data_IF_959270227295
#
_entry.id   IF_959270227295
#
_cell.length_a   1.000
_cell.length_b   1.000
_cell.length_c   1.000
_cell.angle_alpha   90.00
_cell.angle_beta   90.00
_cell.angle_gamma   90.00
#
_symmetry.space_group_name_H-M   'P 1'
#
loop_
_entity.id
_entity.type
_entity.pdbx_description
1 polymer ?
#
# COMPACT_ATOMS: atom_id res chain seq x y z
N UNK A 1 -5.31 -27.16 12.77
CA UNK A 1 -6.32 -26.53 13.94
C UNK A 1 -7.07 -25.20 13.27
N UNK A 2 -8.00 -25.99 13.30
CA UNK A 2 -9.55 -25.46 13.00
C UNK A 2 -9.60 -24.17 13.77
N UNK A 3 -9.64 -22.50 13.61
CA UNK A 3 -9.85 -21.81 14.59
C UNK A 3 -11.14 -21.47 14.90
N UNK A 4 -12.00 -22.02 13.39
CA UNK A 4 -13.84 -21.65 13.61
C UNK A 4 -14.19 -23.17 13.58
N UNK A 5 -14.90 -24.22 14.42
CA UNK A 5 -15.36 -25.06 13.89
C UNK A 5 -16.94 -25.22 13.23
N UNK A 6 -17.47 -24.91 12.96
CA UNK A 6 -18.17 -24.58 12.12
C UNK A 6 -18.96 -22.71 12.45
N UNK A 7 -18.54 -21.83 11.38
CA UNK A 7 -18.75 -20.14 12.24
C UNK A 7 -19.87 -19.89 10.88
N UNK A 8 -20.87 -19.23 11.42
CA UNK A 8 -22.44 -18.62 10.85
C UNK A 8 -22.44 -18.13 10.92
N UNK A 9 -21.45 -16.85 10.22
CA UNK A 9 -22.01 -15.85 10.11
C UNK A 9 -22.50 -15.07 9.02
N UNK A 10 -23.13 -14.11 9.17
CA UNK A 10 -23.88 -13.76 7.52
C UNK A 10 -23.34 -12.29 7.20
N UNK A 11 -22.18 -12.82 6.57
CA UNK A 11 -21.34 -11.43 5.82
C UNK A 11 -22.05 -10.97 4.63
N UNK A 12 -23.26 -11.51 4.17
CA UNK A 12 -23.81 -10.92 2.71
C UNK A 12 -24.87 -10.50 3.51
N UNK A 13 -25.40 -10.24 4.61
CA UNK A 13 -26.00 -9.24 5.10
C UNK A 13 -25.56 -8.19 5.48
N UNK A 14 -24.29 -8.35 6.11
CA UNK A 14 -23.29 -7.18 6.29
C UNK A 14 -22.74 -6.35 4.94
N UNK A 15 -22.71 -6.53 3.82
CA UNK A 15 -22.58 -5.91 2.55
C UNK A 15 -22.55 -4.67 2.13
N UNK A 16 -24.08 -4.51 2.27
CA UNK A 16 -23.85 -3.16 1.68
C UNK A 16 -23.51 -2.21 2.73
N UNK A 17 -23.48 -2.43 4.42
CA UNK A 17 -22.89 -1.73 5.29
C UNK A 17 -21.09 -1.32 4.49
N UNK A 18 -20.44 -2.61 4.58
CA UNK A 18 -19.02 -2.71 4.09
C UNK A 18 -18.64 -2.59 2.83
N UNK A 19 -19.86 -2.48 2.01
CA UNK A 19 -19.61 -1.58 0.74
C UNK A 19 -19.35 -0.22 0.75
N UNK A 20 -20.51 0.60 1.39
CA UNK A 20 -20.65 1.64 1.44
C UNK A 20 -19.32 2.47 2.38
N UNK A 21 -19.17 2.07 3.26
CA UNK A 21 -17.65 2.30 4.35
C UNK A 21 -16.52 2.20 3.55
N UNK A 22 -15.97 1.04 2.56
CA UNK A 22 -15.16 1.24 1.66
C UNK A 22 -15.36 1.91 0.48
N UNK A 23 -16.74 2.04 -0.27
CA UNK A 23 -17.15 3.21 -0.91
C UNK A 23 -16.52 4.84 -0.01
N UNK A 24 -17.01 5.22 0.64
CA UNK A 24 -16.49 5.70 1.42
C UNK A 24 -14.52 6.41 1.91
N UNK A 25 -14.38 5.28 1.96
CA UNK A 25 -13.00 5.14 2.34
C UNK A 25 -12.24 5.38 0.94
N UNK A 26 -12.64 4.75 0.01
CA UNK A 26 -11.70 4.89 -1.44
C UNK A 26 -11.73 6.23 -2.20
N UNK A 27 -13.21 6.65 -1.75
CA UNK A 27 -13.58 8.08 -2.19
C UNK A 27 -12.55 9.29 -1.87
N UNK A 28 -12.32 8.78 -0.22
CA UNK A 28 -11.66 9.57 1.25
C UNK A 28 -10.19 9.71 0.36
N UNK A 29 -9.38 8.62 0.24
CA UNK A 29 -8.18 8.03 -0.26
C UNK A 29 -8.08 9.02 -1.79
N UNK A 30 -8.83 8.99 -2.97
CA UNK A 30 -8.70 9.64 -3.98
C UNK A 30 -8.77 10.99 -4.02
N UNK A 31 -9.73 11.77 -2.90
CA UNK A 31 -9.59 13.08 -2.96
C UNK A 31 -8.52 13.40 -1.97
N UNK A 32 -7.74 12.17 -0.99
CA UNK A 32 -6.73 12.61 -0.75
C UNK A 32 -5.57 13.06 -1.39
N UNK A 33 -5.52 12.14 -2.48
CA UNK A 33 -4.47 11.81 -3.72
C UNK A 33 -4.84 12.72 -4.60
N UNK A 34 -5.77 13.74 -4.66
CA UNK A 34 -5.83 14.42 -5.56
C UNK A 34 -5.78 16.02 -5.34
N UNK A 35 -5.69 16.25 -3.74
CA UNK A 35 -5.95 17.52 -2.85
C UNK A 35 -3.88 17.58 -2.92
N UNK A 36 -3.53 16.17 -2.58
CA UNK A 36 -2.07 16.64 -2.58
C UNK A 36 -1.10 16.14 -4.21
N UNK A 37 -1.77 16.67 -4.94
CA UNK A 37 -1.21 16.10 -6.44
C UNK A 37 -0.53 14.97 -6.63
N UNK A 38 -1.05 13.81 -5.84
CA UNK A 38 -0.81 12.65 -6.14
C UNK A 38 -0.11 11.52 -5.23
N UNK A 39 0.61 10.80 -4.96
CA UNK A 39 2.03 10.45 -4.11
C UNK A 39 2.91 11.06 -3.79
N UNK A 40 3.55 10.91 -2.67
CA UNK A 40 4.62 11.62 -2.29
C UNK A 40 5.38 10.92 -2.39
N UNK A 41 6.31 11.47 -3.57
CA UNK A 41 7.43 10.45 -4.14
C UNK A 41 8.75 10.31 -3.67
N UNK A 42 9.28 9.74 -2.87
CA UNK A 42 10.99 9.66 -2.45
C UNK A 42 11.94 10.27 -3.42
N UNK A 43 12.90 10.58 -2.85
CA UNK A 43 14.31 10.54 -3.74
C UNK A 43 14.25 9.14 -4.97
N UNK A 44 13.59 8.29 -4.68
CA UNK A 44 14.31 7.55 -6.09
C UNK A 44 13.40 7.63 -7.32
N UNK A 45 12.54 8.37 -7.45
CA UNK A 45 11.54 8.81 -8.06
C UNK A 45 11.78 10.63 -8.86
N UNK A 46 12.11 11.39 -7.48
CA UNK A 46 12.21 12.93 -8.21
C UNK A 46 13.62 12.89 -8.09
N UNK A 47 14.28 11.94 -8.01
CA UNK A 47 15.95 13.07 -7.69
C UNK A 47 15.92 13.45 -6.60
N UNK A 48 17.63 13.54 -5.74
CA UNK A 48 17.75 14.27 -4.64
C UNK A 48 18.75 13.74 -3.83
N UNK A 49 19.10 13.67 -2.82
CA UNK A 49 19.95 13.36 -1.55
C UNK A 49 18.87 13.16 -0.18
N UNK A 50 19.36 11.91 0.26
CA UNK A 50 18.88 11.67 1.57
C UNK A 50 20.07 11.89 2.34
N UNK A 51 20.49 12.67 3.53
CA UNK A 51 21.46 12.67 4.24
C UNK A 51 20.97 11.63 5.72
N UNK A 52 21.40 11.30 6.48
CA UNK A 52 21.21 10.66 7.73
C UNK A 52 22.07 11.04 8.44
N UNK A 53 22.44 11.75 9.29
CA UNK A 53 22.76 12.23 10.42
C UNK A 53 22.58 12.47 11.69
N UNK A 54 23.70 11.61 12.56
CA UNK A 54 23.27 11.23 14.46
C UNK A 54 24.07 12.56 15.31
N UNK A 55 23.72 13.24 16.05
CA UNK A 55 24.47 14.51 16.61
C UNK A 55 25.12 13.34 17.89
N UNK A 56 25.88 13.97 18.19
CA UNK A 56 26.01 13.36 19.77
C UNK A 56 25.52 14.27 21.04
N UNK A 57 25.04 15.72 20.79
CA UNK A 57 24.02 16.40 21.35
C UNK A 57 22.92 16.72 20.52
N UNK A 58 21.96 16.62 20.72
CA UNK A 58 20.74 17.11 19.77
C UNK A 58 20.40 18.97 19.78
N UNK A 59 20.23 19.39 18.40
CA UNK A 59 20.20 21.17 18.70
C UNK A 59 18.84 20.81 18.12
N UNK A 60 18.14 20.05 18.35
CA UNK A 60 16.32 19.93 18.06
C UNK A 60 16.22 20.21 16.48
N UNK A 61 14.51 19.60 16.14
CA UNK A 61 14.57 19.34 14.46
C UNK A 61 14.47 21.14 14.23
N UNK A 62 13.98 21.72 14.50
CA UNK A 62 13.96 23.14 14.83
C UNK A 62 14.58 23.85 14.38
N UNK A 63 15.81 23.93 15.02
CA UNK A 63 17.52 24.47 14.82
C UNK A 63 17.90 23.87 13.42
N UNK A 64 17.92 22.50 13.48
CA UNK A 64 18.69 21.77 12.03
C UNK A 64 17.94 22.36 10.68
N UNK A 65 16.61 22.48 11.08
CA UNK A 65 15.69 23.49 10.06
C UNK A 65 15.94 24.94 9.68
N UNK A 66 16.40 25.54 10.41
CA UNK A 66 16.67 26.83 10.62
C UNK A 66 18.02 26.59 10.02
N UNK A 67 18.84 26.05 10.43
CA UNK A 67 20.40 26.12 10.00
C UNK A 67 20.09 26.08 8.24
N UNK A 68 19.16 24.84 7.90
CA UNK A 68 19.46 24.81 6.65
C UNK A 68 18.82 25.92 5.03
N UNK A 69 17.46 26.36 6.37
CA UNK A 69 16.99 27.57 5.45
C UNK A 69 18.27 28.76 5.03
N UNK A 70 19.18 29.26 6.44
CA UNK A 70 19.61 30.26 6.60
C UNK A 70 20.84 30.12 5.91
N UNK A 71 21.42 28.89 5.26
CA UNK A 71 22.21 28.22 4.30
C UNK A 71 21.84 27.97 2.89
N UNK A 72 20.73 28.67 2.57
CA UNK A 72 20.11 28.77 1.56
C UNK A 72 19.63 26.99 0.71
N UNK A 73 19.41 26.20 1.42
CA UNK A 73 19.36 25.00 1.16
C UNK A 73 17.41 25.13 1.40
N UNK A 74 16.67 25.48 0.35
CA UNK A 74 15.62 25.94 0.15
C UNK A 74 14.84 24.61 -0.52
N UNK A 75 13.71 24.12 0.50
CA UNK A 75 12.87 22.63 0.09
C UNK A 75 13.48 21.76 0.82
N UNK A 76 14.85 22.14 1.86
CA UNK A 76 15.81 20.56 2.17
C UNK A 76 14.56 20.62 3.43
N UNK A 77 14.00 19.14 3.60
CA UNK A 77 12.96 18.51 4.48
C UNK A 77 13.96 17.93 5.61
N UNK A 78 13.48 17.93 6.82
CA UNK A 78 14.11 17.42 8.00
C UNK A 78 13.36 16.38 8.50
N UNK A 79 13.41 15.24 9.24
CA UNK A 79 12.64 14.26 9.86
C UNK A 79 13.91 14.18 10.70
N UNK A 80 12.79 13.50 12.25
CA UNK A 80 13.84 12.56 13.03
C UNK A 80 13.44 10.76 12.83
N UNK A 81 14.67 10.37 13.23
CA UNK A 81 14.97 9.11 12.53
C UNK A 81 14.83 8.04 13.59
N UNK A 82 14.25 7.47 14.13
CA UNK A 82 14.29 6.34 15.49
C UNK A 82 14.60 7.15 16.63
N UNK A 83 15.56 7.99 17.08
CA UNK A 83 16.06 8.31 18.20
C UNK A 83 16.24 10.00 17.91
N UNK A 84 15.73 10.84 19.12
CA UNK A 84 15.62 12.38 19.01
C UNK A 84 16.95 13.10 18.26
N UNK A 85 17.97 12.40 18.60
CA UNK A 85 19.35 13.25 18.27
C UNK A 85 19.64 12.78 16.82
N UNK A 86 19.45 11.89 16.33
CA UNK A 86 19.18 11.53 14.72
C UNK A 86 18.20 12.07 12.89
N UNK A 87 18.38 12.36 12.61
CA UNK A 87 18.20 13.74 11.24
C UNK A 87 18.24 12.74 10.37
N UNK A 88 17.23 12.66 9.66
CA UNK A 88 17.18 12.66 7.92
C UNK A 88 16.55 13.77 7.44
N UNK A 89 17.45 14.32 6.70
CA UNK A 89 17.61 15.01 5.66
C UNK A 89 17.56 15.15 4.43
N UNK A 90 16.25 15.35 3.81
CA UNK A 90 16.01 15.08 3.02
C UNK A 90 16.56 16.50 1.33
N UNK A 91 16.83 16.44 0.34
CA UNK A 91 17.43 17.40 -0.34
C UNK A 91 16.93 17.04 -1.73
N UNK A 92 15.90 18.32 -2.02
CA UNK A 92 15.18 17.76 -3.51
C UNK A 92 16.76 18.11 -4.71
N UNK A 93 16.20 17.64 -5.96
CA UNK A 93 17.50 17.53 -6.78
C UNK A 93 16.79 19.17 -7.56
N UNK A 94 18.46 19.85 -8.03
CA UNK A 94 18.07 20.82 -8.65
C UNK A 94 17.76 20.55 -9.99
N UNK A 95 16.98 21.05 -11.20
CA UNK A 95 16.91 21.04 -12.00
C UNK A 95 17.78 20.95 -13.11
N UNK A 96 18.55 20.00 -13.80
CA UNK A 96 19.73 19.77 -14.61
C UNK A 96 20.39 18.93 -14.03
N UNK A 97 21.09 18.87 -12.95
CA UNK A 97 22.11 18.37 -12.00
C UNK A 97 21.78 16.94 -12.06
N UNK A 98 23.51 16.55 -12.06
CA UNK A 98 23.46 15.05 -12.28
C UNK A 98 23.68 14.44 -11.04
N UNK A 99 23.54 12.60 -10.95
CA UNK A 99 24.15 12.73 -9.40
C UNK A 99 25.36 12.49 -8.89
N UNK A 100 26.43 12.90 -9.28
CA UNK A 100 27.62 13.50 -8.86
C UNK A 100 27.22 14.90 -8.28
N UNK A 101 26.41 16.11 -8.60
CA UNK A 101 26.04 17.03 -7.80
C UNK A 101 25.08 17.06 -6.86
N UNK A 102 24.38 16.15 -6.78
CA UNK A 102 23.27 15.44 -5.75
C UNK A 102 24.21 15.10 -4.58
N UNK A 103 25.40 13.99 -4.75
CA UNK A 103 26.01 13.44 -3.97
C UNK A 103 26.74 14.93 -3.49
N UNK A 104 27.35 15.58 -3.89
CA UNK A 104 28.32 16.89 -3.76
C UNK A 104 27.23 18.13 -2.76
N UNK A 105 26.61 18.02 -3.07
CA UNK A 105 25.04 19.08 -2.21
C UNK A 105 24.84 18.00 -0.85
N UNK A 106 24.38 17.15 -0.58
CA UNK A 106 24.65 16.37 0.52
C UNK A 106 26.23 16.31 1.41
N UNK A 107 27.28 16.42 0.74
CA UNK A 107 28.70 16.49 1.35
C UNK A 107 28.26 18.11 1.88
N UNK A 108 27.93 19.13 1.34
CA UNK A 108 28.27 20.66 1.64
C UNK A 108 27.37 20.73 2.63
N UNK A 109 25.97 20.24 2.76
CA UNK A 109 25.13 20.14 4.13
C UNK A 109 25.92 19.77 5.36
N UNK A 110 26.41 18.11 5.06
CA UNK A 110 26.75 17.87 6.03
C UNK A 110 28.58 18.81 6.73
N UNK A 111 29.09 19.47 5.51
CA UNK A 111 29.92 20.42 6.12
C UNK A 111 29.67 21.46 6.72
N UNK A 112 28.58 22.40 6.51
CA UNK A 112 27.85 23.77 6.73
C UNK A 112 27.41 22.84 8.33
N UNK A 113 26.82 22.04 8.54
CA UNK A 113 26.14 21.46 10.11
C UNK A 113 27.28 21.38 10.99
N UNK A 114 28.57 20.86 10.46
CA UNK A 114 29.43 20.77 11.25
C UNK A 114 30.26 21.75 11.51
N UNK A 115 30.33 23.15 11.03
CA UNK A 115 30.70 24.27 10.85
C UNK A 115 29.89 24.86 12.36
N UNK A 116 28.44 24.31 11.83
CA UNK A 116 27.79 25.67 12.70
C UNK A 116 27.35 24.89 13.90
N UNK A 117 27.69 23.87 14.65
CA UNK A 117 27.22 22.78 15.67
C UNK A 117 28.70 21.47 15.52
N UNK A 118 30.04 22.88 16.07
CA UNK A 118 31.36 22.28 16.23
C UNK A 118 31.17 21.49 17.36
N UNK A 119 30.57 21.91 18.54
CA UNK A 119 30.38 20.95 19.26
C UNK A 119 29.34 19.27 19.41
N UNK A 120 28.70 19.15 18.42
CA UNK A 120 27.82 18.91 18.30
C UNK A 120 28.21 17.03 17.82
N UNK A 121 29.62 16.81 16.91
CA UNK A 121 30.25 15.78 16.85
C UNK A 121 29.50 14.53 16.10
N UNK A 122 29.11 15.64 14.71
CA UNK A 122 28.07 14.92 14.03
C UNK A 122 29.11 13.69 13.22
N UNK A 123 28.15 12.69 13.18
CA UNK A 123 28.78 11.57 12.67
C UNK A 123 27.27 11.07 11.56
N UNK A 124 27.77 10.62 10.30
CA UNK A 124 27.31 10.85 9.01
C UNK A 124 26.88 8.96 9.03
N UNK A 125 25.35 8.86 9.14
CA UNK A 125 24.67 7.15 8.93
C UNK A 125 25.02 6.30 7.42
N UNK A 126 24.04 7.87 7.07
CA UNK A 126 23.52 7.20 5.36
C UNK A 126 23.60 8.44 4.70
N UNK A 127 24.14 8.31 3.46
CA UNK A 127 24.39 9.39 2.34
C UNK A 127 23.77 8.39 1.01
N UNK A 128 22.60 8.57 0.63
CA UNK A 128 22.17 8.91 -0.44
C UNK A 128 22.03 9.71 -1.75
N UNK A 129 21.96 9.51 -3.32
CA UNK A 129 21.36 10.16 -4.09
C UNK A 129 21.10 9.57 -5.34
N UNK A 130 20.09 10.40 -5.71
CA UNK A 130 19.53 9.89 -7.45
C UNK A 130 19.46 10.91 -8.06
N UNK A 131 20.21 11.12 -9.17
CA UNK A 131 20.10 11.54 -10.20
C UNK A 131 18.92 12.06 -10.87
N UNK A 132 18.53 13.20 -10.92
CA UNK A 132 16.89 13.42 -11.96
C UNK A 132 16.33 12.18 -13.07
N UNK A 133 17.25 12.19 -13.60
CA UNK A 133 17.45 11.50 -14.62
C UNK A 133 17.01 9.51 -14.70
N UNK A 134 17.67 9.63 -13.37
CA UNK A 134 17.61 7.97 -12.90
C UNK A 134 16.46 7.78 -12.29
N UNK A 135 16.55 8.73 -11.21
CA UNK A 135 14.45 9.19 -10.63
C UNK A 135 13.45 8.54 -11.79
N UNK A 136 13.92 9.55 -12.57
CA UNK A 136 12.28 9.36 -13.77
C UNK A 136 12.54 7.94 -14.58
N UNK A 137 13.61 7.45 -14.80
CA UNK A 137 13.86 6.40 -15.52
C UNK A 137 12.80 5.34 -14.41
N UNK A 138 13.27 5.09 -12.80
CA UNK A 138 13.12 4.36 -11.95
C UNK A 138 11.31 4.65 -11.60
N UNK A 139 11.14 5.35 -12.21
CA UNK A 139 9.41 5.71 -11.73
C UNK A 139 8.16 5.28 -13.06
N UNK A 140 9.10 5.62 -14.17
CA UNK A 140 8.42 4.65 -15.33
C UNK A 140 8.69 3.42 -14.99
N UNK A 141 9.84 2.67 -14.70
CA UNK A 141 10.11 0.98 -14.35
C UNK A 141 8.98 0.47 -13.45
N UNK A 142 8.72 1.27 -12.44
CA UNK A 142 8.09 1.45 -11.02
C UNK A 142 6.50 1.19 -11.72
N UNK A 143 6.09 2.29 -11.95
CA UNK A 143 4.65 2.27 -12.91
C UNK A 143 4.62 1.40 -13.75
N UNK A 144 5.38 1.24 -15.11
CA UNK A 144 5.27 -0.25 -15.98
C UNK A 144 5.43 -1.57 -14.92
N UNK A 145 6.05 -1.83 -13.97
CA UNK A 145 6.32 -2.85 -13.44
C UNK A 145 5.22 -3.20 -13.05
N UNK A 146 4.04 -2.25 -12.06
CA UNK A 146 2.32 -2.61 -11.63
C UNK A 146 1.71 -2.63 -12.48
N UNK A 147 1.44 -1.96 -13.54
CA UNK A 147 0.92 -2.03 -15.04
C UNK A 147 0.60 -3.12 -15.54
N UNK A 148 2.06 -3.68 -16.25
CA UNK A 148 2.48 -5.34 -16.11
C UNK A 148 2.06 -6.51 -14.99
N UNK A 149 3.12 -6.41 -13.64
CA UNK A 149 1.71 -7.16 -12.67
C UNK A 149 0.44 -7.37 -12.41
N UNK A 150 0.12 -6.01 -12.50
CA UNK A 150 -2.01 -6.04 -12.33
C UNK A 150 -2.26 -6.80 -14.17
N UNK A 151 -1.75 -6.39 -15.04
CA UNK A 151 -2.01 -7.23 -16.53
C UNK A 151 -2.09 -8.54 -16.38
N UNK A 152 -0.77 -9.01 -15.72
CA UNK A 152 -0.57 -10.40 -16.17
C UNK A 152 -1.69 -11.32 -14.74
N UNK A 153 -1.59 -10.71 -13.46
CA UNK A 153 -2.54 -11.17 -12.85
C UNK A 153 -4.11 -11.40 -13.41
N UNK A 154 -4.32 -10.21 -14.18
CA UNK A 154 -5.75 -10.03 -14.92
C UNK A 154 -5.93 -11.42 -15.38
N UNK A 155 -4.92 -11.61 -16.74
CA UNK A 155 -4.79 -12.33 -17.10
C UNK A 155 -4.76 -13.80 -16.93
N UNK A 156 -4.17 -14.56 -15.85
CA UNK A 156 -4.14 -15.54 -14.68
C UNK A 156 -5.33 -15.88 -15.00
N UNK A 157 -6.11 -14.55 -13.93
CA UNK A 157 -7.77 -14.54 -13.53
C UNK A 157 -8.31 -15.33 -14.54
N UNK A 158 -8.42 -14.23 -15.64
CA UNK A 158 -9.32 -14.66 -16.62
C UNK A 158 -9.21 -16.63 -17.51
N UNK A 159 -8.17 -16.71 -17.40
CA UNK A 159 -7.93 -18.16 -17.91
C UNK A 159 -8.20 -19.09 -16.64
N UNK A 160 -8.13 -18.88 -15.56
CA UNK A 160 -8.92 -19.55 -14.13
C UNK A 160 -10.29 -19.25 -13.75
N UNK A 161 -10.71 -18.37 -14.13
CA UNK A 161 -12.22 -18.20 -13.58
C UNK A 161 -13.04 -17.48 -15.02
N UNK A 162 -14.40 -17.70 -14.68
CA UNK A 162 -14.98 -17.02 -15.58
C UNK A 162 -15.39 -15.70 -15.54
N UNK A 163 -15.42 -14.81 -16.13
CA UNK A 163 -14.97 -13.26 -16.38
C UNK A 163 -15.98 -12.48 -15.41
N UNK A 164 -16.88 -12.77 -14.81
CA UNK A 164 -17.33 -12.04 -13.68
C UNK A 164 -16.75 -12.54 -12.33
N UNK A 165 -15.93 -13.66 -12.06
CA UNK A 165 -14.86 -13.41 -10.88
C UNK A 165 -13.47 -12.65 -10.95
N UNK A 166 -12.72 -12.71 -12.43
CA UNK A 166 -12.13 -11.78 -12.63
C UNK A 166 -12.25 -10.13 -12.40
N UNK A 167 -13.66 -10.07 -13.50
CA UNK A 167 -13.90 -8.48 -12.81
C UNK A 167 -14.10 -7.89 -11.14
N UNK A 168 -14.48 -8.74 -10.76
CA UNK A 168 -14.74 -8.59 -9.20
C UNK A 168 -13.52 -8.91 -8.33
N UNK A 169 -12.34 -9.91 -8.99
CA UNK A 169 -11.10 -9.55 -8.13
C UNK A 169 -10.46 -8.54 -8.41
N UNK A 170 -10.30 -8.18 -10.32
CA UNK A 170 -9.68 -7.14 -10.50
C UNK A 170 -9.98 -5.58 -9.73
N UNK A 171 -10.85 -5.47 -9.16
CA UNK A 171 -11.87 -4.41 -8.43
C UNK A 171 -11.71 -4.52 -7.19
N UNK A 172 -11.27 -5.82 -6.65
CA UNK A 172 -10.92 -5.74 -5.08
C UNK A 172 -9.31 -5.46 -4.91
N UNK A 173 -8.29 -5.77 -5.77
CA UNK A 173 -7.32 -5.47 -6.09
C UNK A 173 -6.82 -3.69 -6.28
N UNK A 174 -7.76 -3.26 -6.86
CA UNK A 174 -7.59 -1.78 -7.28
C UNK A 174 -8.17 -1.32 -5.76
N UNK A 175 -9.14 -1.36 -5.07
CA UNK A 175 -9.63 -0.89 -4.30
C UNK A 175 -8.35 -0.67 -2.83
N UNK A 176 -7.94 -1.92 -2.99
CA UNK A 176 -6.70 -2.34 -1.96
C UNK A 176 -5.65 -1.51 -2.12
N UNK A 177 -4.90 -1.25 -3.50
CA UNK A 177 -3.99 -0.60 -3.46
C UNK A 177 -4.47 0.80 -3.63
N UNK A 178 -5.37 1.31 -3.97
CA UNK A 178 -5.68 3.07 -3.77
C UNK A 178 -6.14 3.09 -2.27
N UNK A 179 -6.51 1.94 -1.16
CA UNK A 179 -6.66 2.74 0.28
C UNK A 179 -5.29 2.61 0.69
N UNK A 180 -4.09 1.89 0.56
CA UNK A 180 -2.63 1.43 0.81
C UNK A 180 -1.91 2.83 0.37
N UNK A 181 -2.67 3.28 -0.90
CA UNK A 181 -1.84 4.86 -1.31
C UNK A 181 -2.49 5.89 -0.29
N UNK A 182 -4.12 6.10 -0.36
CA UNK A 182 -4.17 6.60 0.35
C UNK A 182 -4.13 7.55 1.81
N UNK A 183 -3.74 5.92 2.70
CA UNK A 183 -3.31 6.10 3.93
C UNK A 183 -1.89 6.49 4.15
N UNK A 184 -0.93 6.20 3.04
CA UNK A 184 -0.29 6.68 2.92
C UNK A 184 -0.32 8.31 2.50
N UNK A 185 -0.67 8.75 1.88
CA UNK A 185 -1.11 9.78 1.35
C UNK A 185 -1.96 10.91 2.58
N UNK A 186 -2.88 10.39 3.92
CA UNK A 186 -2.99 10.77 4.48
C UNK A 186 -2.58 11.00 6.01
N UNK A 187 -1.28 10.04 5.96
CA UNK A 187 -0.07 10.12 7.09
C UNK A 187 1.50 11.36 6.15
N UNK A 188 0.93 11.52 5.12
CA UNK A 188 1.95 12.16 4.64
C UNK A 188 3.46 11.48 4.50
N UNK A 189 3.28 10.37 4.27
CA UNK A 189 4.38 9.42 3.85
C UNK A 189 4.80 8.86 2.95
N UNK A 190 6.30 8.52 2.48
CA UNK A 190 6.72 8.85 0.90
C UNK A 190 7.04 7.82 0.27
N UNK A 191 6.66 7.53 -0.89
CA UNK A 191 6.02 6.35 -1.58
C UNK A 191 7.67 6.12 -2.32
N UNK A 192 8.25 5.20 -1.80
CA UNK A 192 9.75 4.95 -2.49
C UNK A 192 9.93 2.97 -3.50
N UNK A 193 10.53 2.81 -3.78
CA UNK A 193 11.06 1.57 -4.58
C UNK A 193 10.61 0.54 -3.37
N UNK A 194 10.74 0.75 -2.27
CA UNK A 194 10.29 -0.02 -1.29
C UNK A 194 8.96 -0.80 -0.93
N UNK A 195 7.91 0.93 -1.06
CA UNK A 195 6.55 0.51 -1.16
C UNK A 195 5.96 0.06 -2.50
N UNK A 196 6.27 0.06 -3.82
CA UNK A 196 6.00 -0.27 -4.68
C UNK A 196 6.47 -1.68 -4.40
N UNK A 197 7.39 -1.76 -4.34
CA UNK A 197 7.43 -3.59 -3.89
C UNK A 197 6.34 -4.45 -3.09
N UNK A 198 6.23 -3.37 -1.91
CA UNK A 198 5.20 -3.86 -0.98
C UNK A 198 3.70 -4.17 -2.01
N UNK A 199 3.09 -2.70 -2.42
CA UNK A 199 2.48 -2.86 -2.88
C UNK A 199 2.46 -4.13 -3.94
N UNK A 200 3.00 -4.17 -4.63
CA UNK A 200 3.07 -6.04 -5.60
C UNK A 200 2.98 -6.55 -4.72
N UNK A 201 3.28 -7.02 -3.92
CA UNK A 201 3.03 -7.96 -2.67
C UNK A 201 1.99 -7.85 -2.02
N UNK A 202 0.92 -7.19 -1.71
CA UNK A 202 -0.03 -6.91 -1.33
C UNK A 202 -1.29 -7.16 -2.46
N UNK A 203 -1.02 -7.04 -3.44
CA UNK A 203 -1.88 -7.32 -4.56
C UNK A 203 -1.81 -8.48 -4.97
N UNK A 204 -0.54 -9.39 -4.71
CA UNK A 204 -0.57 -10.98 -4.75
C UNK A 204 -0.44 -12.06 -3.44
N UNK A 205 -0.75 -10.96 -2.54
CA UNK A 205 -1.18 -11.88 -1.35
C UNK A 205 -3.31 -11.42 -1.46
N UNK A 206 -3.40 -10.63 -1.60
CA UNK A 206 -4.88 -10.34 -1.80
C UNK A 206 -5.60 -11.03 -2.80
N UNK A 207 -5.03 -11.22 -3.68
CA UNK A 207 -5.54 -12.03 -4.88
C UNK A 207 -5.51 -13.81 -4.27
N UNK A 208 -4.60 -14.09 -3.66
CA UNK A 208 -4.73 -15.64 -2.62
C UNK A 208 -5.53 -16.04 -2.18
N UNK A 209 -6.18 -15.11 -1.26
CA UNK A 209 -7.38 -15.52 -0.38
C UNK A 209 -8.61 -15.04 -1.23
N UNK A 210 -8.62 -13.97 -1.92
CA UNK A 210 -9.58 -14.05 -3.19
C UNK A 210 -10.24 -15.42 -3.81
N UNK A 211 -8.93 -16.30 -4.59
CA UNK A 211 -9.02 -16.81 -5.37
C UNK A 211 -9.49 -18.85 -4.24
N UNK A 212 -8.84 -18.24 -3.32
CA UNK A 212 -9.63 -19.17 -2.13
C UNK A 212 -10.62 -19.42 -2.36
N UNK A 213 -11.52 -18.37 -1.89
CA UNK A 213 -13.06 -18.15 -1.60
C UNK A 213 -13.48 -18.27 -2.69
N UNK A 214 -13.37 -18.13 -3.73
CA UNK A 214 -13.61 -17.62 -5.08
C UNK A 214 -13.72 -19.43 -5.96
N UNK A 215 -13.16 -20.25 -5.65
CA UNK A 215 -12.89 -21.75 -6.03
C UNK A 215 -13.74 -22.16 -4.71
N UNK A 216 -14.00 -21.94 -3.88
CA UNK A 216 -14.67 -22.56 -2.68
C UNK A 216 -16.23 -21.94 -3.05
N UNK A 217 -16.51 -21.04 -3.36
CA UNK A 217 -18.12 -20.53 -4.00
C UNK A 217 -18.81 -21.39 -5.43
N UNK A 218 -17.33 -21.81 -6.27
CA UNK A 218 -17.96 -22.30 -8.00
C UNK A 218 -17.93 -23.95 -7.23
N UNK A 219 -16.82 -24.49 -6.28
CA UNK A 219 -16.75 -26.01 -5.30
C UNK A 219 -19.13 -26.11 -4.83
N UNK A 220 -18.91 -25.02 -4.27
CA UNK A 220 -20.38 -25.16 -3.33
C UNK A 220 -21.64 -25.15 -4.76
N UNK A 221 -21.56 -23.89 -5.96
CA UNK A 221 -22.18 -23.93 -6.82
C UNK A 221 -22.61 -25.32 -7.38
N UNK A 222 -21.63 -26.08 -7.87
CA UNK A 222 -21.96 -27.49 -8.11
C UNK A 222 -22.56 -28.47 -7.21
N UNK A 223 -22.16 -28.09 -6.03
CA UNK A 223 -22.70 -29.33 -5.33
C UNK A 223 -24.38 -29.02 -4.73
N UNK A 224 -24.70 -27.89 -4.54
CA UNK A 224 -25.67 -27.09 -4.04
C UNK A 224 -26.66 -26.50 -4.81
N UNK A 225 -27.11 -26.86 -5.67
CA UNK A 225 -27.74 -26.49 -6.89
C UNK A 225 -29.26 -25.80 -6.34
N UNK A 226 -29.44 -26.68 -4.92
CA UNK A 226 -31.18 -25.58 -4.85
C UNK A 226 -30.77 -24.58 -3.75
N UNK A 227 -29.93 -23.96 -3.09
CA UNK A 227 -29.56 -23.19 -2.40
C UNK A 227 -29.16 -21.89 -3.73
N UNK A 228 -29.84 -20.56 -2.92
CA UNK A 228 -29.78 -19.29 -3.50
C UNK A 228 -28.16 -18.48 -3.69
N UNK A 229 -28.10 -18.47 -4.59
CA UNK A 229 -26.52 -17.75 -5.00
C UNK A 229 -25.78 -16.84 -3.07
N UNK A 230 -26.78 -15.89 -2.95
CA UNK A 230 -26.43 -15.37 -1.83
C UNK A 230 -26.16 -16.21 -0.33
N UNK A 231 -27.02 -17.44 -0.18
CA UNK A 231 -26.38 -18.84 0.54
C UNK A 231 -25.33 -19.37 0.28
N UNK A 232 -25.27 -19.81 -0.66
CA UNK A 232 -23.96 -20.61 -1.09
C UNK A 232 -22.21 -19.25 -1.06
N UNK A 233 -22.88 -18.12 -1.65
CA UNK A 233 -21.91 -17.06 -1.23
C UNK A 233 -21.31 -16.84 0.31
N UNK A 234 -22.38 -16.95 0.99
CA UNK A 234 -22.16 -16.78 2.63
C UNK A 234 -21.57 -17.84 3.24
N UNK A 235 -22.12 -19.37 2.65
CA UNK A 235 -21.58 -20.89 3.46
C UNK A 235 -20.10 -20.49 3.02
N UNK A 236 -19.87 -20.35 1.47
CA UNK A 236 -18.41 -20.60 0.94
C UNK A 236 -17.72 -19.56 1.80
N UNK A 237 -17.43 -18.58 1.93
CA UNK A 237 -16.98 -17.60 3.36
C UNK A 237 -16.32 -17.91 4.28
N UNK A 238 -18.12 -18.50 4.92
CA UNK A 238 -17.80 -19.15 5.89
C UNK A 238 -17.21 -20.57 6.45
N UNK A 239 -16.93 -21.40 5.24
CA UNK A 239 -16.54 -22.71 5.12
C UNK A 239 -14.63 -22.07 5.12
N UNK A 240 -14.20 -21.16 3.81
CA UNK A 240 -12.82 -20.71 3.96
C UNK A 240 -12.12 -19.57 5.28
N UNK A 241 -13.53 -19.25 5.90
CA UNK A 241 -12.71 -18.22 6.99
C UNK A 241 -11.58 -18.55 7.75
N UNK A 242 -11.88 -19.76 8.54
CA UNK A 242 -10.72 -20.19 9.18
C UNK A 242 -9.36 -20.23 8.78
N UNK A 243 -9.11 -20.47 7.51
CA UNK A 243 -8.06 -20.66 6.29
C UNK A 243 -7.21 -19.40 6.79
N UNK A 244 -8.51 -18.67 5.69
CA UNK A 244 -8.21 -17.14 5.37
C UNK A 244 -7.44 -16.06 6.61
N UNK A 245 -8.64 -16.06 8.00
CA UNK A 245 -7.81 -15.66 9.33
C UNK A 245 -6.40 -16.00 9.22
N UNK A 246 -6.29 -17.30 8.98
CA UNK A 246 -4.71 -18.06 10.00
C UNK A 246 -3.58 -17.39 9.07
N UNK A 247 -3.84 -17.35 7.56
CA UNK A 247 -3.03 -16.96 6.82
C UNK A 247 -2.87 -15.64 7.05
N UNK A 248 -3.54 -14.49 7.05
CA UNK A 248 -3.75 -13.31 7.56
C UNK A 248 -3.06 -12.80 8.24
N UNK A 249 -3.36 -13.31 9.64
CA UNK A 249 -2.97 -13.35 10.89
C UNK A 249 -1.28 -13.73 10.90
N UNK A 250 -0.47 -14.77 10.55
CA UNK A 250 0.60 -15.39 10.59
C UNK A 250 0.97 -14.08 10.00
N UNK A 251 0.74 -13.49 8.55
CA UNK A 251 1.59 -12.27 7.73
C UNK A 251 1.44 -11.33 8.28
N UNK A 252 0.30 -10.84 9.00
CA UNK A 252 0.32 -9.19 9.60
C UNK A 252 0.53 -9.27 10.93
N UNK A 253 1.32 -10.16 12.03
CA UNK A 253 1.90 -10.64 13.37
C UNK A 253 3.29 -10.24 12.38
N UNK A 254 3.42 -11.06 11.79
CA UNK A 254 5.21 -10.83 11.28
C UNK A 254 5.18 -9.56 10.81
N UNK A 255 3.99 -8.53 9.53
CA UNK A 255 4.67 -7.11 9.49
C UNK A 255 4.87 -6.66 10.00
N UNK A 256 3.72 -6.89 11.60
CA UNK A 256 3.23 -6.00 13.01
C UNK A 256 4.72 -5.95 13.84
N UNK A 257 5.56 -6.60 13.90
CA UNK A 257 6.43 -6.79 14.22
C UNK A 257 7.81 -6.52 13.84
N UNK A 258 7.51 -6.01 12.61
CA UNK A 258 8.64 -5.60 11.95
C UNK A 258 8.62 -3.99 11.81
N UNK A 259 6.86 -3.80 11.51
CA UNK A 259 7.00 -1.93 12.09
C UNK A 259 7.53 -1.85 13.12
N UNK A 260 7.12 -2.23 14.25
CA UNK A 260 7.08 -1.95 15.47
C UNK A 260 8.72 -2.11 15.58
N UNK A 261 9.58 -2.92 15.60
CA UNK A 261 10.69 -3.60 16.52
C UNK A 261 11.74 -3.19 15.25
N UNK A 262 11.28 -3.36 13.45
CA UNK A 262 12.51 -3.33 12.48
C UNK A 262 13.32 -2.07 12.26
N UNK A 263 13.21 -1.32 13.18
CA UNK A 263 13.91 -0.30 12.42
C UNK A 263 13.26 1.37 11.63
N UNK A 264 13.88 2.22 11.10
CA UNK A 264 13.35 3.20 10.42
C UNK A 264 13.54 3.17 9.18
N UNK A 265 14.20 2.16 8.84
CA UNK A 265 14.47 1.64 7.37
C UNK A 265 13.55 0.93 6.77
N UNK A 266 13.05 -0.36 7.77
CA UNK A 266 12.13 -0.88 6.86
C UNK A 266 10.45 -0.15 7.40
N UNK A 267 10.54 0.42 8.59
CA UNK A 267 9.07 0.70 8.93
C UNK A 267 8.24 1.10 8.13
N UNK A 268 8.26 1.93 7.04
CA UNK A 268 7.28 2.70 5.90
C UNK A 268 6.52 1.31 5.39
N UNK A 269 7.78 -0.25 4.87
CA UNK A 269 7.55 -0.76 4.16
C UNK A 269 6.69 -2.45 4.85
N UNK A 270 7.01 -2.11 6.08
CA UNK A 270 5.98 -3.34 7.15
C UNK A 270 4.84 -2.19 7.50
N UNK A 271 4.79 -1.06 7.62
CA UNK A 271 3.24 -0.47 7.86
C UNK A 271 2.36 -0.66 6.50
N UNK A 272 3.46 -0.75 5.15
CA UNK A 272 2.49 -0.83 3.82
C UNK A 272 1.89 -2.04 3.82
N UNK A 273 2.61 -3.36 4.37
CA UNK A 273 2.06 -4.43 4.50
C UNK A 273 1.67 -5.05 5.62
N UNK A 274 1.45 -4.08 6.75
CA UNK A 274 0.52 -4.52 7.84
C UNK A 274 -0.77 -4.11 7.41
N UNK A 275 -0.92 -2.72 7.00
CA UNK A 275 -2.03 -2.05 6.41
C UNK A 275 -2.79 -2.87 5.46
N UNK A 276 -1.75 -3.42 3.82
CA UNK A 276 -2.33 -3.72 2.90
C UNK A 276 -2.76 -5.60 3.08
N UNK A 277 -2.05 -6.38 4.02
CA UNK A 277 -2.84 -7.95 4.62
C UNK A 277 -4.08 -7.34 5.22
N UNK A 278 -4.12 -6.16 6.17
CA UNK A 278 -5.35 -6.25 6.47
C UNK A 278 -6.74 -6.21 5.57
N UNK A 279 -6.32 -5.00 4.91
CA UNK A 279 -7.18 -4.42 3.98
C UNK A 279 -7.53 -5.56 2.99
N UNK A 280 -6.39 -6.13 2.33
CA UNK A 280 -6.59 -7.48 1.37
C UNK A 280 -7.61 -8.61 1.76
N UNK A 281 -7.52 -9.35 3.21
CA UNK A 281 -8.62 -9.78 3.73
C UNK A 281 -10.01 -9.39 3.94
N UNK A 282 -9.92 -8.07 4.51
CA UNK A 282 -11.51 -7.68 4.23
C UNK A 282 -12.08 -7.43 2.90
N UNK A 283 -11.42 -7.19 1.95
CA UNK A 283 -11.77 -7.01 0.38
C UNK A 283 -11.99 -8.17 0.06
N UNK A 284 -10.98 -9.75 0.00
CA UNK A 284 -11.70 -10.43 -0.34
C UNK A 284 -13.13 -10.99 -0.11
N UNK A 285 -13.22 -11.14 1.39
CA UNK A 285 -14.69 -10.99 2.14
C UNK A 285 -15.99 -9.94 1.61
N UNK A 286 -15.70 -8.57 1.84
CA UNK A 286 -16.42 -8.04 2.03
C UNK A 286 -16.63 -7.12 0.76
N UNK A 287 -15.49 -7.24 -0.54
CA UNK A 287 -15.57 -6.59 -1.72
C UNK A 287 -15.79 -7.33 -2.89
N UNK A 288 -15.04 -8.41 -2.67
CA UNK A 288 -15.03 -9.29 -4.47
C UNK A 288 -15.90 -10.18 -4.16
N UNK A 289 -16.13 -11.04 -2.92
CA UNK A 289 -17.40 -12.10 -2.90
C UNK A 289 -18.67 -11.08 -2.91
N UNK A 290 -19.34 -9.70 -2.38
CA UNK A 290 -20.13 -9.23 -2.36
C UNK A 290 -20.40 -8.68 -4.29
N UNK A 291 -19.56 -8.44 -4.93
CA UNK A 291 -19.52 -7.70 -6.49
C UNK A 291 -20.08 -9.42 -6.93
N UNK A 292 -19.59 -10.24 -6.63
CA UNK A 292 -20.29 -11.01 -7.22
C UNK A 292 -21.97 -11.89 -7.11
N UNK A 293 -22.53 -10.97 -5.72
CA UNK A 293 -24.10 -11.27 -5.51
C UNK A 293 -24.23 -10.21 -6.27
N UNK A 294 -24.12 -9.16 -5.88
CA UNK A 294 -24.56 -7.83 -7.03
C UNK A 294 -24.77 -8.05 -8.32
N UNK A 295 -24.03 -8.73 -8.96
CA UNK A 295 -23.62 -9.26 -10.58
C UNK A 295 -24.92 -10.39 -11.00
N UNK A 296 -25.29 -11.36 -9.90
CA UNK A 296 -25.81 -12.04 -10.12
C UNK A 296 -27.34 -11.25 -9.94
N UNK A 297 -27.35 -10.61 -8.96
CA UNK A 297 -28.86 -9.94 -8.82
C UNK A 297 -29.59 -9.54 -10.25
N UNK A 298 -28.49 -8.70 -11.02
CA UNK A 298 -29.12 -7.79 -11.72
C UNK A 298 -28.97 -8.67 -13.04
N UNK A 299 -28.72 -10.25 -13.09
CA UNK A 299 -28.68 -10.83 -14.41
C UNK A 299 -30.47 -11.44 -13.90
N UNK A 300 -30.78 -11.59 -12.93
CA UNK A 300 -31.96 -12.16 -12.12
C UNK A 300 -33.00 -11.01 -13.06
N UNK A 301 -32.97 -9.41 -11.93
CA UNK A 301 -33.79 -8.19 -12.88
C UNK A 301 -33.89 -8.45 -13.90
N UNK A 302 -32.93 -8.59 -14.71
CA UNK A 302 -32.77 -8.02 -16.70
C UNK A 302 -33.54 -9.55 -16.93
N UNK A 303 -33.90 -10.70 -16.84
CA UNK A 303 -34.23 -12.09 -17.16
C UNK A 303 -35.70 -11.95 -16.46
N UNK A 304 -36.08 -11.58 -15.61
CA UNK A 304 -37.42 -11.21 -14.86
C UNK A 304 -37.94 -10.09 -16.15
N UNK A 305 -37.65 -8.74 -16.32
CA UNK A 305 -38.20 -7.93 -17.08
C UNK A 305 -38.68 -8.16 -18.58
N UNK A 306 -37.39 -9.32 -19.08
CA UNK A 306 -37.59 -9.55 -20.68
C UNK A 306 -38.75 -10.77 -20.43
N UNK A 307 -39.28 -11.39 -19.74
CA UNK A 307 -40.41 -12.35 -19.68
C UNK A 307 -41.77 -11.36 -19.63
N UNK A 308 -41.57 -10.02 -18.83
CA UNK A 308 -42.65 -9.08 -18.78
C UNK A 308 -43.24 -8.03 -19.97
N UNK A 309 -42.07 -8.37 -20.95
CA UNK A 309 -42.20 -7.50 -22.10
C UNK A 309 -42.63 -8.72 -23.70
#
# INVERSE_FOLDING_TARGET
MQFFTKPNFNFVGAMKFAFSLSGVAVLASLILLLVHGGPRWSIDFTGGSVLQVKFASSPGIAAVRQTLESKGYAGAQVTEFGATDEFLITLPAKKGAGGAEAATAAQRVLDDLRVTYPNGQIDMRRSESVGPKVGGELRTAAINSVVVGLFLIAVYIWFRFVLRYGFAAILALFHDVILTLGIFSLLNLEVSLQIVAALLTIVGYSINDTIVVFDRIRENMKLRRKESYREVINRSINETLSRTILTSLTTFTVAVVLWIMGGPVIRDFAFAMSFGVFVGTYSSIFIASPLLVWWSDRQIDKKQAALEM
#
